data_IF_948222036583
#
_entry.id   IF_948222036583
#
_cell.length_a   1.000
_cell.length_b   1.000
_cell.length_c   1.000
_cell.angle_alpha   90.00
_cell.angle_beta   90.00
_cell.angle_gamma   90.00
#
_symmetry.space_group_name_H-M   'P 1'
#
loop_
_entity.id
_entity.type
_entity.pdbx_description
1 polymer ?
#
# COMPACT_ATOMS: atom_id res chain seq x y z
N UNK A 1 -8.83 22.25 -6.25
CA UNK A 1 -7.46 21.86 -6.77
C UNK A 1 -6.75 22.68 -7.90
N UNK A 2 -5.82 23.55 -7.24
CA UNK A 2 -5.06 24.46 -8.27
C UNK A 2 -3.76 23.53 -8.79
N UNK A 3 -3.84 24.33 -10.53
CA UNK A 3 -2.81 23.90 -11.13
C UNK A 3 -1.01 24.04 -10.25
N UNK A 4 -1.45 24.69 -9.39
CA UNK A 4 -0.13 24.85 -8.26
C UNK A 4 0.38 23.50 -7.85
N UNK A 5 -0.68 22.78 -7.12
CA UNK A 5 -0.84 21.57 -6.39
C UNK A 5 -0.11 20.10 -7.14
N UNK A 6 0.14 20.80 -8.45
CA UNK A 6 0.40 19.66 -9.19
C UNK A 6 2.13 19.79 -9.96
N UNK A 7 2.62 20.78 -9.46
CA UNK A 7 3.61 21.41 -9.68
C UNK A 7 4.98 21.43 -8.74
N UNK A 8 5.82 20.64 -9.32
CA UNK A 8 7.06 21.18 -8.36
C UNK A 8 8.35 20.64 -8.70
N UNK A 9 9.55 21.88 -8.30
CA UNK A 9 10.73 21.77 -8.48
C UNK A 9 12.08 20.76 -8.88
N UNK A 10 12.23 20.61 -9.63
CA UNK A 10 13.92 20.02 -9.82
C UNK A 10 14.65 19.74 -8.50
N UNK A 11 14.99 20.93 -7.88
CA UNK A 11 15.63 20.87 -6.86
C UNK A 11 15.22 20.40 -5.21
N UNK A 12 13.79 19.60 -5.58
CA UNK A 12 13.03 19.15 -4.42
C UNK A 12 13.57 17.52 -3.94
N UNK A 13 13.49 17.08 -3.17
CA UNK A 13 13.68 15.92 -2.83
C UNK A 13 12.25 14.77 -3.20
N UNK A 14 12.94 13.52 -2.97
CA UNK A 14 11.97 12.32 -3.23
C UNK A 14 10.85 12.37 -2.13
N UNK A 15 10.93 12.91 -1.33
CA UNK A 15 10.19 12.74 0.27
C UNK A 15 9.01 13.71 -0.03
N UNK A 16 9.77 14.91 -0.73
CA UNK A 16 9.12 16.04 -0.77
C UNK A 16 8.03 15.84 -1.96
N UNK A 17 8.70 15.33 -3.03
CA UNK A 17 7.73 14.65 -3.87
C UNK A 17 6.30 13.17 -3.86
N UNK A 18 6.54 12.72 -2.53
CA UNK A 18 6.04 11.58 -2.24
C UNK A 18 4.48 12.42 -1.30
N UNK A 19 5.13 13.16 -0.38
CA UNK A 19 3.49 13.81 0.18
C UNK A 19 2.82 14.91 -0.51
N UNK A 20 3.68 15.22 -1.74
CA UNK A 20 2.95 15.92 -2.62
C UNK A 20 1.68 14.91 -3.67
N UNK A 21 2.59 14.08 -4.08
CA UNK A 21 1.88 12.92 -4.74
C UNK A 21 0.07 12.74 -4.18
N UNK A 22 0.71 12.57 -2.72
CA UNK A 22 -0.38 11.60 -1.80
C UNK A 22 -1.18 12.86 -1.47
N UNK A 23 -1.33 14.24 -1.67
CA UNK A 23 -2.42 15.24 -1.43
C UNK A 23 -3.13 15.22 -2.77
N UNK A 24 -2.68 14.77 -4.39
CA UNK A 24 -3.02 14.88 -4.99
C UNK A 24 -3.95 13.42 -5.89
N UNK A 25 -5.15 13.70 -6.42
CA UNK A 25 -5.93 12.49 -6.47
C UNK A 25 -5.66 12.19 -8.08
N UNK A 26 -4.59 12.80 -9.28
CA UNK A 26 -3.90 12.25 -9.94
C UNK A 26 -2.51 11.29 -10.18
N UNK A 27 -2.12 11.74 -9.15
CA UNK A 27 -0.57 10.74 -8.46
C UNK A 27 0.22 11.03 -9.83
N UNK A 28 0.39 12.57 -10.07
CA UNK A 28 1.44 12.42 -10.91
C UNK A 28 2.07 14.12 -10.95
N UNK A 29 3.26 14.57 -10.85
CA UNK A 29 3.46 15.81 -10.43
C UNK A 29 4.26 16.16 -11.74
N UNK A 30 3.85 18.02 -12.16
CA UNK A 30 5.00 18.15 -13.41
C UNK A 30 6.09 19.49 -13.23
N UNK A 31 7.04 18.76 -13.07
CA UNK A 31 8.43 19.41 -12.87
C UNK A 31 8.95 20.40 -13.23
N UNK A 32 9.13 21.52 -12.61
CA UNK A 32 9.85 22.91 -13.31
C UNK A 32 11.40 23.16 -13.08
N UNK A 33 11.79 23.65 -14.02
CA UNK A 33 13.02 24.16 -13.86
C UNK A 33 13.78 25.35 -14.41
N UNK A 34 13.79 26.61 -12.97
CA UNK A 34 13.53 27.97 -13.37
C UNK A 34 12.31 28.41 -13.81
N UNK A 35 11.43 27.51 -12.96
CA UNK A 35 10.17 27.85 -13.77
C UNK A 35 9.18 27.69 -14.99
N UNK A 36 10.19 26.71 -15.79
CA UNK A 36 9.60 25.77 -17.26
C UNK A 36 9.39 24.60 -16.67
N UNK A 37 8.71 23.99 -17.69
CA UNK A 37 8.36 22.44 -17.55
C UNK A 37 9.35 22.14 -17.96
N UNK A 38 9.81 20.71 -17.30
CA UNK A 38 11.13 19.83 -18.52
C UNK A 38 10.57 18.72 -18.05
N UNK A 39 9.70 17.93 -17.13
CA UNK A 39 9.40 16.83 -16.75
C UNK A 39 8.60 16.60 -16.04
N UNK A 40 8.12 14.90 -15.31
CA UNK A 40 6.99 14.48 -14.95
C UNK A 40 7.39 13.47 -13.58
N UNK A 41 7.14 13.70 -12.57
CA UNK A 41 7.27 12.38 -11.70
C UNK A 41 5.72 11.57 -11.40
N UNK A 42 5.87 10.65 -11.02
CA UNK A 42 4.52 9.74 -10.46
C UNK A 42 5.25 8.75 -9.32
N UNK A 43 4.26 8.21 -8.40
CA UNK A 43 4.59 7.17 -7.97
C UNK A 43 4.89 6.26 -8.43
N UNK A 44 5.21 5.78 -9.60
CA UNK A 44 5.96 4.67 -10.20
C UNK A 44 7.24 4.68 -10.80
N UNK A 45 7.77 6.07 -10.84
CA UNK A 45 9.06 6.40 -11.23
C UNK A 45 9.93 6.43 -9.78
N UNK A 46 9.16 6.85 -8.66
CA UNK A 46 9.67 6.98 -6.78
C UNK A 46 10.16 5.10 -6.77
N UNK A 47 9.10 4.37 -6.82
CA UNK A 47 8.94 3.01 -7.03
C UNK A 47 10.19 2.39 -7.33
N UNK A 48 10.39 2.63 -8.57
CA UNK A 48 11.10 2.25 -9.24
C UNK A 48 12.52 2.54 -8.61
N UNK A 49 12.91 4.17 -8.24
CA UNK A 49 14.09 4.28 -7.66
C UNK A 49 14.42 3.69 -6.35
N UNK A 50 13.76 3.80 -5.45
CA UNK A 50 13.58 3.40 -4.40
C UNK A 50 13.25 1.25 -4.49
N UNK A 51 12.99 0.80 -5.13
CA UNK A 51 13.15 -0.39 -5.64
C UNK A 51 15.05 -1.07 -6.28
N UNK A 52 15.66 0.21 -6.64
CA UNK A 52 16.92 -0.20 -7.30
C UNK A 52 18.08 0.42 -5.98
N UNK A 53 17.36 0.04 -5.15
CA UNK A 53 18.24 1.12 -3.87
C UNK A 53 19.22 2.51 -3.99
N UNK A 54 18.02 3.39 -4.61
CA UNK A 54 18.26 4.73 -4.94
C UNK A 54 18.25 5.49 -3.38
N UNK A 55 18.73 6.38 -3.14
CA UNK A 55 19.30 7.68 -2.16
C UNK A 55 17.72 7.78 -1.93
N UNK A 56 16.71 8.01 -0.97
CA UNK A 56 15.59 8.78 -0.14
C UNK A 56 15.95 9.79 -0.02
N UNK A 57 16.76 10.30 -0.21
CA UNK A 57 17.18 11.79 -0.35
C UNK A 57 17.84 12.44 -1.34
N UNK A 58 17.37 11.75 -2.76
CA UNK A 58 17.90 12.17 -3.80
C UNK A 58 16.73 13.33 -4.41
N UNK A 59 17.28 14.03 -5.46
CA UNK A 59 16.46 14.90 -5.89
C UNK A 59 15.17 14.29 -7.23
N UNK A 60 14.25 15.16 -7.16
CA UNK A 60 13.44 15.36 -8.37
C UNK A 60 13.93 14.89 -9.72
N UNK A 61 15.16 15.94 -9.65
CA UNK A 61 15.60 15.65 -11.42
C UNK A 61 16.70 14.33 -11.08
N UNK A 62 16.88 13.48 -10.37
CA UNK A 62 17.56 12.27 -10.64
C UNK A 62 16.41 10.89 -10.94
N UNK A 63 15.33 11.55 -10.62
CA UNK A 63 14.13 10.58 -10.67
C UNK A 63 13.12 10.71 -11.45
N UNK A 64 13.03 11.75 -12.02
CA UNK A 64 11.84 12.40 -12.89
C UNK A 64 12.22 12.08 -14.49
N UNK A 65 10.84 11.36 -15.19
CA UNK A 65 10.77 11.41 -16.28
C UNK A 65 11.20 12.88 -17.38
N UNK A 66 12.43 13.01 -17.87
CA UNK A 66 12.26 13.89 -18.98
C UNK A 66 11.98 14.00 -20.33
N UNK A 67 11.65 12.95 -20.34
CA UNK A 67 10.69 13.10 -21.75
C UNK A 67 8.90 12.81 -21.18
N UNK A 68 8.45 13.92 -20.44
CA UNK A 68 7.06 13.53 -20.20
C UNK A 68 6.16 14.25 -21.89
N UNK A 69 4.69 13.45 -21.58
CA UNK A 69 4.01 13.84 -22.75
C UNK A 69 3.60 15.40 -22.24
N UNK A 70 2.92 16.35 -22.89
CA UNK A 70 2.14 17.61 -22.96
C UNK A 70 2.03 18.09 -24.63
N UNK A 71 0.64 18.81 -24.39
CA UNK A 71 0.01 19.39 -25.40
C UNK A 71 0.11 21.24 -25.34
N UNK A 72 0.79 21.41 -26.59
CA UNK A 72 0.78 23.38 -26.73
C UNK A 72 -1.03 23.40 -26.86
N UNK A 73 -0.93 24.85 -26.14
CA UNK A 73 -2.24 25.59 -26.14
C UNK A 73 -3.45 25.78 -27.27
N UNK A 74 -2.84 25.65 -28.98
CA UNK A 74 -3.19 25.65 -29.67
C UNK A 74 -3.95 24.12 -30.00
N UNK A 75 -3.77 23.44 -29.46
CA UNK A 75 -4.12 21.71 -29.49
C UNK A 75 -4.71 20.70 -28.65
N UNK A 76 -5.55 22.18 -27.56
CA UNK A 76 -5.31 21.69 -26.24
C UNK A 76 -6.95 21.02 -26.40
N UNK A 77 -7.89 21.19 -27.49
CA UNK A 77 -9.01 20.19 -28.02
C UNK A 77 -8.97 18.65 -28.02
N UNK A 78 -7.79 18.67 -28.10
CA UNK A 78 -7.35 16.96 -28.75
C UNK A 78 -6.66 16.14 -27.48
N UNK A 79 -6.44 17.00 -26.14
CA UNK A 79 -6.35 16.57 -24.94
C UNK A 79 -6.57 15.33 -24.54
N UNK A 80 -7.81 15.15 -24.71
CA UNK A 80 -8.77 13.87 -23.96
C UNK A 80 -8.26 13.03 -25.24
N UNK A 81 -8.45 12.85 -26.20
CA UNK A 81 -8.16 12.14 -27.33
C UNK A 81 -6.50 11.44 -27.10
N UNK A 82 -5.44 12.54 -27.28
CA UNK A 82 -4.30 12.08 -26.81
C UNK A 82 -3.68 10.83 -25.31
N UNK A 83 -4.80 11.77 -24.72
CA UNK A 83 -4.52 10.80 -23.30
C UNK A 83 -5.31 9.54 -22.86
N UNK A 84 -6.28 9.27 -24.08
CA UNK A 84 -6.86 7.90 -23.76
C UNK A 84 -5.90 7.00 -24.67
N UNK A 85 -5.30 7.62 -26.12
CA UNK A 85 -4.24 6.91 -26.52
C UNK A 85 -2.90 6.46 -25.68
N UNK A 86 -2.37 7.08 -25.14
CA UNK A 86 -1.71 6.97 -24.01
C UNK A 86 -1.74 6.51 -22.99
N UNK A 87 -3.14 6.38 -22.26
CA UNK A 87 -3.57 5.67 -20.82
C UNK A 87 -2.66 6.14 -20.03
N UNK A 88 -2.71 7.92 -20.12
CA UNK A 88 -2.60 8.33 -18.56
C UNK A 88 -3.75 9.49 -18.22
N UNK A 89 -3.23 9.84 -17.33
CA UNK A 89 -4.19 10.45 -16.11
C UNK A 89 -4.85 11.75 -16.07
N UNK A 90 -3.86 12.38 -16.20
CA UNK A 90 -3.48 13.82 -16.43
C UNK A 90 -2.42 14.28 -17.81
N UNK A 91 -2.28 15.40 -18.11
CA UNK A 91 -1.24 15.88 -19.30
C UNK A 91 -1.30 17.60 -19.02
N UNK A 92 -0.03 18.26 -19.22
CA UNK A 92 -0.12 19.41 -19.22
C UNK A 92 -0.61 20.13 -20.51
N UNK A 93 -1.24 21.43 -20.49
CA UNK A 93 -1.01 22.50 -21.86
C UNK A 93 0.06 23.59 -21.57
N UNK A 94 0.83 23.76 -22.26
CA UNK A 94 2.01 24.47 -22.55
C UNK A 94 1.27 25.41 -23.68
N UNK A 95 2.43 26.89 -23.23
CA UNK A 95 2.59 27.68 -24.22
C UNK A 95 3.84 27.33 -25.31
N UNK A 96 4.34 28.50 -25.46
CA UNK A 96 5.36 28.13 -27.16
C UNK A 96 7.07 28.15 -26.18
N UNK A 97 6.62 29.04 -24.61
CA UNK A 97 7.68 28.82 -23.95
C UNK A 97 8.15 27.55 -23.13
N UNK A 98 7.27 26.86 -22.95
CA UNK A 98 6.73 25.49 -21.95
C UNK A 98 6.47 26.10 -20.89
N UNK A 99 6.05 27.19 -20.30
CA UNK A 99 4.81 27.30 -19.44
C UNK A 99 4.04 26.61 -19.07
N UNK A 100 3.23 26.09 -18.28
CA UNK A 100 2.09 25.55 -18.22
C UNK A 100 1.32 26.46 -17.82
N UNK A 101 -0.05 26.20 -18.61
CA UNK A 101 -1.38 27.11 -18.57
C UNK A 101 -2.65 26.50 -18.19
N UNK A 102 -2.23 24.96 -18.16
CA UNK A 102 -3.71 24.59 -17.53
C UNK A 102 -3.35 22.89 -17.78
N UNK A 103 -4.20 22.47 -17.12
CA UNK A 103 -4.05 20.84 -16.66
C UNK A 103 -5.35 20.38 -17.28
N UNK A 104 -5.22 19.02 -17.97
CA UNK A 104 -6.68 18.71 -18.35
C UNK A 104 -5.78 16.87 -17.51
N UNK A 105 -7.05 16.42 -17.10
CA UNK A 105 -7.21 15.29 -16.33
C UNK A 105 -8.08 14.90 -16.86
N UNK A 106 -8.89 13.26 -15.93
CA UNK A 106 -10.15 12.97 -16.38
C UNK A 106 -10.92 13.30 -15.48
N UNK A 107 -12.30 13.71 -16.25
CA UNK A 107 -13.29 14.63 -14.82
C UNK A 107 -13.82 13.49 -14.23
N UNK A 108 -13.22 12.91 -13.09
CA UNK A 108 -14.06 11.72 -12.70
C UNK A 108 -14.44 10.78 -12.95
N UNK A 109 -14.84 10.46 -14.83
CA UNK A 109 -14.84 9.07 -15.15
C UNK A 109 -14.04 8.57 -15.08
N UNK A 110 -13.91 7.55 -14.48
CA UNK A 110 -13.88 6.30 -13.88
C UNK A 110 -13.58 5.58 -15.27
N UNK A 111 -12.54 5.66 -15.98
CA UNK A 111 -12.11 4.82 -17.13
C UNK A 111 -11.60 4.04 -16.40
N UNK A 112 -11.83 3.37 -15.18
CA UNK A 112 -11.55 1.93 -14.97
C UNK A 112 -12.13 0.99 -15.93
N UNK A 113 -10.86 0.60 -16.77
CA UNK A 113 -11.11 -0.80 -17.21
C UNK A 113 -10.77 -1.90 -16.19
N UNK A 114 -11.98 -1.82 -14.80
CA UNK A 114 -12.35 -3.06 -14.04
C UNK A 114 -11.47 -4.34 -14.36
N UNK A 115 -10.55 -4.56 -14.43
CA UNK A 115 -9.84 -5.77 -14.60
C UNK A 115 -10.15 -6.54 -13.24
N UNK A 116 -11.35 -7.37 -13.36
CA UNK A 116 -11.13 -7.88 -11.88
C UNK A 116 -10.42 -8.88 -11.59
N UNK A 117 -10.19 -8.17 -10.69
CA UNK A 117 -8.35 -9.79 -9.70
C UNK A 117 -9.54 -10.64 -9.11
N UNK A 118 -8.97 -11.37 -9.60
CA UNK A 118 -9.70 -12.72 -9.79
C UNK A 118 -8.76 -13.55 -8.82
N UNK A 119 -8.49 -13.45 -7.89
CA UNK A 119 -7.47 -13.73 -6.39
C UNK A 119 -8.53 -14.24 -5.61
N UNK A 120 -8.31 -15.16 -4.59
CA UNK A 120 -8.04 -15.27 -3.22
C UNK A 120 -7.45 -14.27 -2.30
N UNK A 121 -8.15 -14.21 -1.26
CA UNK A 121 -8.24 -13.54 -0.12
C UNK A 121 -7.70 -14.40 1.07
N UNK A 122 -6.79 -14.44 1.67
CA UNK A 122 -6.76 -15.06 3.27
C UNK A 122 -6.35 -13.85 4.30
N UNK A 123 -7.32 -13.74 5.24
CA UNK A 123 -7.18 -13.50 6.21
C UNK A 123 -7.06 -13.84 7.51
N UNK A 124 -5.78 -13.66 8.04
CA UNK A 124 -5.50 -13.71 9.33
C UNK A 124 -6.70 -13.14 10.69
N UNK A 125 -7.23 -14.01 11.12
CA UNK A 125 -8.35 -13.14 11.84
C UNK A 125 -8.47 -13.73 13.12
N UNK A 126 -7.38 -14.76 13.47
CA UNK A 126 -7.39 -15.34 14.64
C UNK A 126 -6.69 -14.69 16.13
N UNK A 127 -6.67 -13.86 15.90
CA UNK A 127 -5.54 -12.83 17.28
C UNK A 127 -6.20 -12.57 18.19
N UNK A 128 -5.83 -12.56 19.57
CA UNK A 128 -6.68 -12.47 20.94
C UNK A 128 -6.91 -10.65 21.01
N UNK A 129 -6.26 -9.65 19.98
CA UNK A 129 -6.15 -8.33 20.11
C UNK A 129 -5.74 -7.43 21.56
N UNK A 130 -4.97 -7.81 22.18
CA UNK A 130 -4.90 -7.78 23.63
C UNK A 130 -4.48 -5.81 23.88
N UNK A 131 -4.04 -5.62 22.65
CA UNK A 131 -3.35 -4.01 22.22
C UNK A 131 -4.61 -3.43 22.71
N UNK A 132 -6.05 -3.58 22.39
CA UNK A 132 -6.90 -2.83 21.83
C UNK A 132 -8.11 -3.23 22.96
N UNK A 133 -7.61 -3.71 24.32
CA UNK A 133 -7.79 -3.67 25.61
C UNK A 133 -8.70 -2.52 26.29
N UNK A 134 -9.86 -2.03 26.88
CA UNK A 134 -10.62 -3.08 26.87
C UNK A 134 -11.27 -3.75 25.83
N UNK A 135 -11.93 -3.03 24.52
CA UNK A 135 -12.68 -3.37 23.33
C UNK A 135 -12.68 -4.94 23.21
N UNK A 136 -11.66 -5.65 23.19
CA UNK A 136 -11.40 -7.21 22.48
C UNK A 136 -11.81 -8.05 23.46
N UNK A 137 -12.30 -7.56 24.73
CA UNK A 137 -12.53 -8.65 25.34
C UNK A 137 -14.71 -8.74 25.51
N UNK A 138 -14.88 -8.10 24.53
CA UNK A 138 -16.16 -8.05 24.44
C UNK A 138 -16.49 -8.87 22.97
N UNK A 139 -15.45 -8.16 21.61
CA UNK A 139 -15.49 -8.22 20.26
C UNK A 139 -14.31 -8.99 19.98
N UNK A 140 -14.51 -9.84 19.20
CA UNK A 140 -13.35 -9.97 18.36
C UNK A 140 -12.51 -9.32 17.84
N UNK A 141 -11.50 -8.83 17.55
CA UNK A 141 -10.70 -7.43 17.00
C UNK A 141 -10.82 -7.75 15.65
N UNK A 142 -11.55 -8.71 14.68
CA UNK A 142 -11.97 -8.33 13.14
C UNK A 142 -13.71 -7.56 13.66
N UNK A 143 -13.99 -7.69 14.55
CA UNK A 143 -15.09 -7.53 14.79
C UNK A 143 -15.39 -5.83 15.31
N UNK A 144 -14.53 -5.39 15.50
CA UNK A 144 -14.50 -3.73 15.91
C UNK A 144 -14.69 -3.01 14.99
N UNK A 145 -16.17 -1.93 15.24
CA UNK A 145 -16.72 -1.21 14.34
C UNK A 145 -15.94 0.15 14.42
N UNK A 146 -15.29 0.24 12.68
CA UNK A 146 -14.74 1.50 12.57
C UNK A 146 -15.83 2.37 12.09
N UNK A 147 -16.83 3.43 12.21
CA UNK A 147 -18.37 3.93 11.95
C UNK A 147 -18.96 2.58 11.99
N UNK A 148 -20.22 2.53 10.80
CA UNK A 148 -20.91 1.97 10.49
C UNK A 148 -20.93 0.53 10.45
N UNK A 149 -19.29 0.22 9.99
CA UNK A 149 -19.34 -1.68 9.88
C UNK A 149 -17.79 -2.08 10.68
N UNK A 150 -17.93 -3.10 10.56
CA UNK A 150 -16.24 -3.71 11.30
C UNK A 150 -15.37 -3.54 10.25
N UNK A 151 -13.80 -3.69 10.84
CA UNK A 151 -12.56 -3.30 10.23
C UNK A 151 -12.20 -4.32 9.39
N UNK A 152 -12.98 -6.11 9.84
CA UNK A 152 -12.84 -7.02 8.64
C UNK A 152 -13.88 -6.95 7.65
N UNK A 153 -14.77 -6.29 7.50
CA UNK A 153 -15.78 -5.94 6.43
C UNK A 153 -15.27 -4.59 5.35
N UNK A 154 -14.22 -3.65 6.00
CA UNK A 154 -13.54 -2.83 5.55
C UNK A 154 -12.50 -3.54 4.70
N UNK A 155 -11.74 -4.12 5.02
CA UNK A 155 -11.08 -4.69 4.15
C UNK A 155 -11.33 -5.79 3.10
N UNK A 156 -12.45 -6.89 3.62
CA UNK A 156 -13.11 -7.81 2.45
C UNK A 156 -14.04 -6.45 1.15
N UNK A 157 -14.11 -5.54 1.64
CA UNK A 157 -15.28 -4.58 0.57
C UNK A 157 -13.73 -3.78 -0.21
N UNK A 158 -12.65 -3.39 0.27
CA UNK A 158 -11.97 -2.74 -0.45
C UNK A 158 -11.49 -3.75 -1.61
N UNK A 159 -10.89 -5.15 -1.42
CA UNK A 159 -10.45 -6.23 -1.62
C UNK A 159 -11.99 -6.46 -3.10
N UNK A 160 -13.10 -6.81 -2.33
CA UNK A 160 -13.81 -7.34 -3.42
C UNK A 160 -14.35 -6.20 -4.25
N UNK A 161 -14.20 -4.99 -4.36
CA UNK A 161 -13.82 -3.70 -5.25
C UNK A 161 -13.11 -4.01 -6.26
N UNK A 162 -12.32 -4.31 -5.95
CA UNK A 162 -10.64 -5.12 -6.97
C UNK A 162 -10.97 -6.07 -7.76
N UNK A 163 -12.17 -7.14 -7.44
CA UNK A 163 -12.89 -7.69 -8.05
C UNK A 163 -12.38 -9.51 -7.48
N UNK A 164 -11.85 -9.14 -5.74
CA UNK A 164 -11.75 -10.45 -5.50
C UNK A 164 -12.58 -10.84 -4.77
N UNK A 165 -13.50 -12.54 -5.13
CA UNK A 165 -15.01 -12.44 -4.58
C UNK A 165 -14.28 -13.83 -3.69
N UNK A 166 -13.39 -14.28 -3.72
CA UNK A 166 -13.26 -15.84 -2.32
C UNK A 166 -12.54 -15.50 -1.48
N UNK A 167 -12.73 -15.20 -0.38
CA UNK A 167 -12.51 -14.54 1.30
C UNK A 167 -11.92 -16.22 1.88
N UNK A 168 -11.22 -16.57 2.68
CA UNK A 168 -10.43 -17.29 3.50
C UNK A 168 -10.61 -16.17 4.67
N UNK A 169 -11.26 -16.92 5.93
CA UNK A 169 -10.77 -16.35 7.11
C UNK A 169 -10.52 -17.86 8.06
N UNK A 170 -9.34 -17.04 8.49
CA UNK A 170 -8.37 -17.82 9.76
C UNK A 170 -9.15 -17.56 11.26
N UNK A 171 -9.77 -18.34 11.35
CA UNK A 171 -10.56 -17.83 13.06
C UNK A 171 -9.82 -18.81 14.26
N UNK A 172 -9.98 -17.85 15.45
CA UNK A 172 -9.46 -19.00 16.46
C UNK A 172 -10.88 -18.55 17.60
N UNK A 173 -10.02 -17.23 18.03
CA UNK A 173 -10.83 -16.31 19.57
C UNK A 173 -12.20 -15.51 18.98
N UNK A 174 -12.98 -15.99 19.92
CA UNK A 174 -13.95 -16.21 19.28
C UNK A 174 -14.79 -15.97 17.96
N UNK A 175 -14.42 -16.95 17.37
CA UNK A 175 -14.96 -17.65 15.96
C UNK A 175 -16.02 -17.95 15.91
N UNK A 176 -17.35 -17.66 16.59
CA UNK A 176 -18.36 -18.36 16.17
C UNK A 176 -18.98 -17.03 16.18
N UNK A 177 -18.72 -15.94 16.90
CA UNK A 177 -19.25 -14.47 16.76
C UNK A 177 -19.11 -13.74 14.98
N UNK A 178 -17.44 -14.00 13.82
CA UNK A 178 -16.99 -14.05 12.88
C UNK A 178 -18.26 -14.08 12.22
N UNK A 179 -18.22 -15.47 12.42
CA UNK A 179 -19.20 -16.43 11.69
C UNK A 179 -20.75 -16.15 11.58
N UNK A 180 -20.88 -15.81 12.71
CA UNK A 180 -22.36 -15.37 12.89
C UNK A 180 -22.72 -13.78 11.78
N UNK A 181 -21.73 -12.78 12.22
CA UNK A 181 -21.49 -11.62 11.78
C UNK A 181 -21.97 -11.46 9.80
N UNK A 182 -20.56 -12.68 9.44
CA UNK A 182 -20.75 -12.22 7.74
C UNK A 182 -21.62 -13.54 6.86
N UNK A 183 -21.81 -14.63 8.01
CA UNK A 183 -23.54 -15.79 7.10
C UNK A 183 -24.45 -14.49 7.25
N UNK A 184 -24.69 -13.75 8.40
CA UNK A 184 -25.71 -12.71 8.43
C UNK A 184 -25.89 -11.09 6.98
N UNK A 185 -25.01 -11.13 6.98
CA UNK A 185 -24.77 -10.15 5.81
C UNK A 185 -25.36 -10.44 4.83
N UNK A 186 -25.86 -9.56 4.07
CA UNK A 186 -25.66 -9.59 2.59
C UNK A 186 -24.59 -9.71 1.49
N UNK A 187 -23.85 -10.68 1.04
CA UNK A 187 -22.50 -10.02 0.16
C UNK A 187 -22.57 -10.63 -0.78
N UNK A 188 -22.08 -9.91 -2.00
CA UNK A 188 -22.11 -10.49 -3.64
C UNK A 188 -20.47 -11.46 -3.28
N UNK A 189 -19.77 -12.19 -2.42
CA UNK A 189 -18.67 -12.60 -2.46
C UNK A 189 -18.84 -13.92 -1.48
N UNK A 190 -18.30 -14.99 -1.60
CA UNK A 190 -17.93 -15.96 -0.63
C UNK A 190 -16.61 -15.89 0.39
N UNK A 191 -17.07 -16.29 1.72
CA UNK A 191 -16.53 -16.22 2.70
C UNK A 191 -16.60 -17.70 3.32
N UNK A 192 -15.37 -18.47 3.41
CA UNK A 192 -14.67 -19.64 4.13
C UNK A 192 -14.66 -19.52 5.11
N UNK A 193 -14.00 -20.47 6.06
CA UNK A 193 -14.13 -20.29 7.27
C UNK A 193 -13.25 -21.31 7.45
N UNK A 194 -11.47 -21.25 7.65
CA UNK A 194 -10.56 -22.13 8.74
C UNK A 194 -10.57 -22.27 10.31
N UNK A 195 -10.79 -23.16 10.93
CA UNK A 195 -11.02 -23.15 12.19
C UNK A 195 -9.42 -23.23 12.81
N UNK A 196 -8.92 -22.48 13.42
CA UNK A 196 -7.04 -22.59 14.17
C UNK A 196 -7.89 -23.18 15.52
N UNK A 197 -7.55 -24.77 15.62
CA UNK A 197 -7.68 -25.08 17.10
C UNK A 197 -6.93 -24.50 18.10
N UNK A 198 -5.65 -23.67 18.06
CA UNK A 198 -4.85 -23.05 18.90
C UNK A 198 -3.79 -22.24 18.22
N UNK A 199 -4.00 -20.92 18.55
CA UNK A 199 -2.97 -19.99 17.98
C UNK A 199 -1.72 -20.13 17.03
N UNK A 200 -1.65 -20.17 16.02
CA UNK A 200 -0.24 -20.87 15.64
C UNK A 200 0.34 -19.65 14.75
N UNK A 201 0.14 -18.34 15.27
CA UNK A 201 0.89 -17.02 14.83
C UNK A 201 0.40 -16.41 13.45
N UNK A 202 0.86 -15.01 13.25
CA UNK A 202 0.11 -14.95 11.82
C UNK A 202 0.32 -15.60 10.64
N UNK A 203 1.18 -16.93 10.56
CA UNK A 203 1.88 -17.76 9.51
C UNK A 203 1.18 -19.14 9.71
N UNK A 204 1.13 -19.57 11.09
CA UNK A 204 1.25 -20.93 10.72
C UNK A 204 -0.72 -21.53 10.34
N UNK A 205 -1.21 -20.67 10.33
CA UNK A 205 -2.65 -21.07 10.34
C UNK A 205 -2.64 -21.04 8.73
N UNK A 206 -2.29 -20.66 7.87
CA UNK A 206 -2.16 -20.75 6.65
C UNK A 206 -1.98 -22.34 5.69
N UNK A 207 -0.91 -23.03 6.75
CA UNK A 207 -0.71 -24.80 6.64
C UNK A 207 -2.33 -25.81 6.92
N UNK A 208 -3.60 -25.10 7.35
CA UNK A 208 -4.99 -25.81 7.21
C UNK A 208 -5.32 -25.19 5.78
N UNK A 209 -4.90 -24.59 4.97
CA UNK A 209 -5.55 -23.64 3.54
C UNK A 209 -4.86 -25.10 2.60
N UNK A 210 -3.91 -26.37 2.61
CA UNK A 210 -3.53 -27.10 2.16
C UNK A 210 -4.66 -27.48 1.07
N UNK A 211 -3.88 -27.58 -0.15
CA UNK A 211 -4.82 -28.07 -1.15
C UNK A 211 -6.04 -27.36 -1.27
N UNK A 212 -6.45 -26.44 -0.40
CA UNK A 212 -7.56 -25.61 -0.95
C UNK A 212 -7.13 -24.05 -1.48
N UNK A 213 -5.63 -23.52 -1.93
CA UNK A 213 -5.81 -22.69 -2.50
C UNK A 213 -4.63 -22.92 -3.34
N UNK A 214 -4.78 -23.15 -4.64
CA UNK A 214 -3.84 -23.61 -5.58
C UNK A 214 -3.63 -22.48 -6.65
N UNK A 215 -3.76 -20.67 -6.65
CA UNK A 215 -3.40 -20.31 -7.06
C UNK A 215 -2.79 -19.01 -6.19
N UNK A 216 -2.17 -18.11 -6.73
CA UNK A 216 -1.66 -17.17 -5.83
C UNK A 216 -2.76 -16.16 -5.28
N UNK A 217 -2.68 -15.94 -4.10
CA UNK A 217 -3.34 -15.06 -3.28
C UNK A 217 -2.44 -13.95 -2.42
N UNK A 218 -4.19 -13.12 -1.73
CA UNK A 218 -3.71 -11.96 -1.25
C UNK A 218 -3.11 -12.31 0.22
N UNK A 219 -2.49 -12.68 0.84
CA UNK A 219 -2.23 -12.49 2.65
C UNK A 219 -2.45 -11.16 3.02
N UNK A 220 -3.64 -11.27 3.91
CA UNK A 220 -3.77 -9.95 5.33
C UNK A 220 -4.10 -10.32 6.19
N UNK A 221 -3.46 -9.65 7.16
CA UNK A 221 -3.80 -9.38 8.44
C UNK A 221 -5.44 -8.61 9.07
N UNK A 222 -5.77 -8.93 9.70
CA UNK A 222 -7.51 -8.49 10.19
C UNK A 222 -7.79 -6.75 10.60
N UNK A 223 -6.43 -6.20 10.42
CA UNK A 223 -6.85 -5.25 11.39
C UNK A 223 -5.80 -3.95 10.15
N UNK A 224 -5.85 -4.04 8.91
CA UNK A 224 -5.06 -3.25 7.98
C UNK A 224 -5.94 -2.93 6.62
N UNK A 225 -5.77 -1.56 6.75
CA UNK A 225 -6.63 -1.31 4.95
C UNK A 225 -5.22 -0.66 4.53
N UNK A 226 -5.05 -0.98 2.98
CA UNK A 226 -4.31 -0.15 1.79
C UNK A 226 -4.79 0.20 0.94
N UNK A 227 -4.63 1.35 0.56
CA UNK A 227 -5.59 2.52 -0.27
C UNK A 227 -4.41 2.62 -1.20
N UNK A 228 -4.53 1.65 -2.14
CA UNK A 228 -3.89 1.17 -3.22
C UNK A 228 -3.99 0.30 -4.19
N UNK A 229 -3.25 0.55 -5.94
CA UNK A 229 -4.05 -0.43 -6.83
C UNK A 229 -3.68 -1.91 -6.77
N UNK A 230 -4.31 -2.57 -6.19
CA UNK A 230 -3.83 -3.87 -5.63
C UNK A 230 -3.32 -5.14 -7.28
N UNK A 231 -4.03 -4.33 -8.55
CA UNK A 231 -3.93 -5.17 -9.65
C UNK A 231 -2.20 -4.88 -10.06
N UNK A 232 -1.74 -3.34 -9.82
CA UNK A 232 -0.22 -2.98 -9.72
C UNK A 232 0.68 -3.63 -8.86
N UNK A 233 0.22 -3.44 -7.86
CA UNK A 233 0.13 -4.88 -6.84
C UNK A 233 0.82 -6.29 -7.53
N UNK A 234 -0.37 -7.09 -7.88
CA UNK A 234 0.11 -8.57 -8.71
C UNK A 234 0.22 -8.25 -9.97
N UNK A 235 0.54 -7.58 -10.85
CA UNK A 235 1.04 -7.50 -11.83
C UNK A 235 2.57 -7.65 -11.85
N UNK A 236 3.15 -6.61 -10.67
CA UNK A 236 4.35 -6.15 -10.31
C UNK A 236 4.98 -7.82 -9.41
N UNK A 237 3.90 -8.58 -8.97
CA UNK A 237 4.57 -9.93 -8.08
C UNK A 237 4.64 -10.50 -9.27
N UNK A 238 4.13 -11.24 -10.24
CA UNK A 238 3.87 -11.68 -11.32
C UNK A 238 5.20 -11.02 -12.73
N UNK A 239 5.49 -10.04 -12.45
CA UNK A 239 6.31 -9.60 -13.60
C UNK A 239 7.81 -9.68 -12.94
N UNK A 240 8.07 -9.46 -12.00
CA UNK A 240 9.27 -10.18 -10.84
C UNK A 240 9.43 -11.38 -10.88
N UNK A 241 8.49 -12.36 -10.58
CA UNK A 241 8.27 -13.52 -10.34
C UNK A 241 8.72 -14.07 -8.85
N UNK A 242 8.20 -13.72 -8.04
CA UNK A 242 8.52 -13.88 -6.68
C UNK A 242 7.35 -14.36 -5.82
N UNK A 243 8.32 -15.26 -5.21
CA UNK A 243 7.39 -15.82 -4.34
C UNK A 243 6.49 -15.48 -3.36
N UNK A 244 7.13 -14.69 -2.94
CA UNK A 244 6.27 -13.77 -2.15
C UNK A 244 6.67 -11.94 -2.20
N UNK A 245 5.55 -11.56 -2.26
CA UNK A 245 5.94 -9.76 -2.26
C UNK A 245 5.48 -9.23 -1.32
N UNK A 246 5.93 -8.57 -0.66
CA UNK A 246 5.49 -7.87 1.28
C UNK A 246 5.34 -6.46 0.50
N UNK A 247 3.90 -5.92 0.86
CA UNK A 247 3.89 -4.69 0.61
C UNK A 247 4.70 -3.57 1.97
N UNK A 248 5.24 -3.09 1.57
CA UNK A 248 5.82 -2.39 2.63
C UNK A 248 5.65 -0.74 2.65
N UNK A 249 5.63 0.00 3.85
CA UNK A 249 4.98 1.10 3.53
C UNK A 249 6.29 2.38 3.74
N UNK A 250 6.71 3.04 3.36
CA UNK A 250 7.87 4.22 3.66
C UNK A 250 7.13 4.90 4.67
N UNK A 251 7.82 4.45 5.93
CA UNK A 251 7.37 5.81 7.21
C UNK A 251 8.78 6.68 7.25
N UNK A 252 8.57 7.82 7.76
CA UNK A 252 9.26 9.00 7.70
C UNK A 252 9.11 9.37 9.42
N UNK A 253 10.18 9.57 9.85
CA UNK A 253 9.96 10.26 11.34
C UNK A 253 10.88 11.37 11.49
N UNK A 254 10.52 12.16 11.69
CA UNK A 254 10.81 13.95 12.38
C UNK A 254 11.15 13.36 13.77
N UNK A 255 13.10 14.06 14.16
CA UNK A 255 13.47 13.72 14.92
C UNK A 255 13.69 15.28 15.17
N UNK A 256 13.10 15.93 16.19
CA UNK A 256 12.88 17.04 17.22
C UNK A 256 14.32 17.56 17.87
N UNK A 257 15.34 17.05 17.34
CA UNK A 257 16.58 17.36 17.74
C UNK A 257 17.56 16.55 17.03
N UNK A 258 18.89 17.31 17.33
CA UNK A 258 20.05 16.82 16.84
C UNK A 258 20.92 15.22 17.22
N UNK A 259 20.60 14.89 16.19
CA UNK A 259 21.55 13.10 16.29
C UNK A 259 22.94 13.70 15.82
N UNK A 260 23.05 12.70 16.85
CA UNK A 260 25.24 12.48 16.96
C UNK A 260 25.45 11.29 16.18
N UNK A 261 26.42 11.04 15.03
CA UNK A 261 26.65 9.47 15.27
C UNK A 261 28.61 9.87 15.48
N UNK A 262 28.45 8.68 16.69
CA UNK A 262 29.95 8.29 17.48
C UNK A 262 30.45 7.25 16.61
N UNK A 263 32.12 8.57 16.48
CA UNK A 263 33.40 7.56 15.33
C UNK A 263 33.34 6.17 16.02
N UNK A 264 34.51 5.29 15.83
CA UNK A 264 35.27 4.34 16.45
C UNK A 264 35.50 4.42 17.31
N UNK A 265 36.45 5.85 17.88
CA UNK A 265 36.84 6.15 18.84
C UNK A 265 36.53 7.50 19.79
N UNK A 266 35.36 7.46 20.00
CA UNK A 266 34.19 8.30 20.59
C UNK A 266 33.96 10.04 20.25
N UNK A 267 34.89 10.27 18.91
CA UNK A 267 34.69 11.60 17.93
C UNK A 267 33.54 11.96 17.59
N UNK A 268 33.05 12.22 17.43
CA UNK A 268 31.60 13.03 16.45
C UNK A 268 32.38 12.57 14.93
N UNK A 269 31.28 12.13 14.31
CA UNK A 269 31.61 11.44 13.23
C UNK A 269 30.60 11.95 12.82
N UNK A 270 29.12 12.32 12.87
CA UNK A 270 28.78 13.45 11.94
C UNK A 270 27.17 14.19 12.81
N UNK A 271 27.01 15.34 12.88
CA UNK A 271 25.57 15.50 13.74
C UNK A 271 24.73 16.57 12.63
N UNK A 272 23.23 15.88 12.19
CA UNK A 272 22.45 16.36 11.94
C UNK A 272 21.29 16.85 12.55
N UNK A 273 20.92 18.18 12.63
CA UNK A 273 20.06 18.70 13.32
C UNK A 273 18.26 18.16 12.53
N UNK A 274 17.48 18.30 13.60
CA UNK A 274 15.61 17.81 13.57
C UNK A 274 16.15 17.17 12.17
N UNK A 275 16.81 16.04 12.36
CA UNK A 275 16.88 15.10 10.46
C UNK A 275 15.29 14.23 10.71
N UNK A 276 15.19 14.16 9.30
CA UNK A 276 14.02 12.72 8.93
C UNK A 276 14.88 11.65 8.82
N UNK A 277 14.35 10.56 9.03
CA UNK A 277 14.80 9.56 9.17
C UNK A 277 13.91 8.50 8.40
N UNK A 278 13.95 7.78 7.10
CA UNK A 278 12.82 7.34 6.50
C UNK A 278 13.15 5.79 6.31
N UNK A 279 12.35 4.37 6.62
CA UNK A 279 12.88 3.09 6.40
C UNK A 279 11.44 2.31 6.49
N UNK A 280 11.48 0.98 5.88
CA UNK A 280 9.95 0.42 5.38
C UNK A 280 9.91 -0.39 6.76
N UNK A 281 8.17 0.11 7.21
CA UNK A 281 7.76 -0.80 7.76
C UNK A 281 6.52 -1.93 6.78
N UNK A 282 6.78 -3.36 6.81
CA UNK A 282 5.87 -4.38 6.76
C UNK A 282 4.86 -4.03 7.13
N UNK A 283 3.65 -3.78 6.35
CA UNK A 283 2.16 -3.61 6.30
C UNK A 283 1.40 -4.49 7.46
N UNK A 284 2.13 -6.09 6.96
CA UNK A 284 0.96 -7.25 7.15
C UNK A 284 0.18 -7.60 5.78
N UNK A 285 0.72 -7.09 4.85
CA UNK A 285 -0.03 -6.89 3.62
C UNK A 285 0.95 -8.32 2.81
N UNK A 286 0.63 -9.22 1.72
CA UNK A 286 1.37 -9.84 0.77
C UNK A 286 0.57 -10.22 -0.33
N UNK A 287 1.05 -10.49 -1.09
CA UNK A 287 1.39 -11.48 -2.48
C UNK A 287 1.48 -12.39 -2.83
N UNK A 288 1.33 -13.73 -2.65
CA UNK A 288 2.32 -15.30 -1.89
C UNK A 288 1.47 -16.06 -3.10
N UNK A 289 2.30 -16.85 -3.22
CA UNK A 289 2.11 -17.86 -4.06
C UNK A 289 1.87 -19.20 -3.58
N UNK A 290 0.72 -19.97 -3.92
CA UNK A 290 0.28 -21.01 -3.11
C UNK A 290 1.68 -22.29 -2.70
N UNK A 291 2.68 -22.16 -3.52
CA UNK A 291 3.83 -22.97 -2.67
C UNK A 291 4.20 -22.98 -1.15
N UNK A 292 4.08 -21.37 -1.15
CA UNK A 292 3.88 -21.74 0.50
C UNK A 292 3.23 -22.20 1.49
N UNK A 293 1.96 -22.14 0.91
CA UNK A 293 1.09 -23.01 1.45
C UNK A 293 1.41 -24.33 1.56
N UNK A 294 1.37 -25.18 0.59
CA UNK A 294 2.07 -26.65 0.72
C UNK A 294 2.79 -27.00 1.13
N UNK A 295 4.26 -25.98 1.18
CA UNK A 295 5.36 -26.64 2.26
C UNK A 295 5.33 -25.92 3.56
N UNK A 296 4.52 -25.95 4.22
CA UNK A 296 4.37 -25.31 5.67
C UNK A 296 4.64 -26.48 6.30
N UNK A 297 5.27 -26.35 7.62
CA UNK A 297 4.49 -27.74 8.37
C UNK A 297 3.12 -27.49 9.07
N UNK A 298 2.84 -28.24 9.09
CA UNK A 298 1.28 -27.91 10.16
C UNK A 298 1.58 -28.30 11.24
N UNK A 299 0.45 -27.69 12.33
CA UNK A 299 0.32 -27.28 13.75
C UNK A 299 1.49 -26.70 14.26
N UNK A 300 2.31 -25.36 13.50
CA UNK A 300 3.67 -25.34 14.06
C UNK A 300 2.96 -23.98 13.95
N UNK A 301 3.43 -23.21 15.39
CA UNK A 301 2.88 -21.69 15.08
C UNK A 301 4.58 -20.98 14.60
N UNK A 302 4.42 -20.36 14.04
CA UNK A 302 5.18 -19.00 12.96
C UNK A 302 4.39 -17.92 12.95
N UNK A 303 5.39 -16.72 12.86
CA UNK A 303 5.30 -15.90 12.39
C UNK A 303 5.39 -15.55 10.69
N UNK A 304 3.93 -14.88 10.16
CA UNK A 304 4.55 -14.74 8.60
C UNK A 304 5.58 -13.97 8.06
N UNK A 305 6.54 -13.31 9.03
CA UNK A 305 7.73 -12.70 8.72
C UNK A 305 9.17 -13.92 8.69
N UNK A 306 9.12 -14.52 9.52
CA UNK A 306 9.52 -15.62 9.99
C UNK A 306 9.44 -16.96 8.65
N UNK A 307 8.43 -16.49 8.24
CA UNK A 307 7.93 -18.15 6.59
C UNK A 307 8.72 -17.03 5.56
N UNK A 308 8.62 -15.63 5.67
CA UNK A 308 9.47 -14.64 4.36
C UNK A 308 11.20 -15.07 4.58
N UNK A 309 11.32 -15.26 5.72
CA UNK A 309 13.01 -15.28 6.30
C UNK A 309 13.13 -16.60 5.77
N UNK A 310 12.48 -17.80 6.12
CA UNK A 310 13.13 -19.11 5.97
C UNK A 310 13.29 -19.58 4.09
N UNK A 311 12.02 -18.82 3.19
CA UNK A 311 11.98 -18.76 1.98
C UNK A 311 13.57 -18.08 1.47
N UNK A 312 13.65 -16.68 1.60
CA UNK A 312 14.53 -15.77 1.24
C UNK A 312 15.93 -16.76 1.49
N UNK A 313 16.24 -17.16 2.85
CA UNK A 313 17.58 -18.06 3.20
C UNK A 313 17.80 -18.90 2.07
N UNK A 314 16.36 -20.15 1.99
CA UNK A 314 16.61 -20.95 0.86
C UNK A 314 16.64 -20.44 -0.84
N UNK A 315 17.25 -18.83 -0.84
CA UNK A 315 17.19 -18.59 -2.22
C UNK A 315 16.05 -18.50 -2.95
N UNK A 316 14.60 -18.43 -2.49
CA UNK A 316 13.48 -17.86 -2.82
C UNK A 316 13.63 -16.37 -3.74
N UNK A 317 13.05 -16.18 -4.42
CA UNK A 317 12.62 -14.71 -4.69
C UNK A 317 12.04 -13.64 -3.54
N UNK A 318 12.02 -13.37 -2.73
CA UNK A 318 11.35 -12.13 -2.02
C UNK A 318 11.17 -10.92 -2.44
N UNK A 319 10.05 -10.25 -3.03
CA UNK A 319 9.94 -9.02 -2.99
C UNK A 319 9.78 -8.13 -2.47
N UNK A 320 9.39 -6.67 -2.53
CA UNK A 320 9.13 -5.67 -1.92
C UNK A 320 8.39 -4.95 -2.56
N UNK A 321 6.67 -4.20 -2.51
CA UNK A 321 6.37 -3.24 -3.31
C UNK A 321 5.98 -2.50 -2.47
N UNK A 322 6.99 -1.13 -2.47
CA UNK A 322 6.80 0.26 -1.68
C UNK A 322 5.79 1.01 -1.90
N UNK A 323 4.97 1.55 -0.67
CA UNK A 323 3.49 2.18 -0.89
C UNK A 323 4.32 3.49 0.02
N UNK A 324 2.92 4.31 -0.39
CA UNK A 324 3.35 5.90 0.92
C UNK A 324 2.99 5.49 1.92
N UNK A 325 3.59 5.91 2.96
CA UNK A 325 3.03 6.46 4.58
C UNK A 325 1.34 6.53 4.47
N UNK A 326 0.70 7.37 3.58
CA UNK A 326 -0.40 7.88 3.83
C UNK A 326 -1.51 6.35 2.83
N UNK A 327 -0.71 5.78 2.32
CA UNK A 327 -1.53 4.49 1.81
C UNK A 327 -1.95 3.13 2.75
N UNK A 328 -1.63 3.92 4.37
CA UNK A 328 -1.72 2.05 5.13
C UNK A 328 -2.22 2.96 5.86
N UNK A 329 -3.36 2.12 6.50
CA UNK A 329 -3.82 2.52 7.99
C UNK A 329 -3.52 1.35 8.68
N UNK A 330 -3.24 1.27 10.17
CA UNK A 330 -3.23 0.18 11.06
C UNK A 330 -4.27 0.46 11.99
N UNK A 331 -4.82 -0.60 12.34
CA UNK A 331 -5.66 -0.18 14.14
C UNK A 331 -5.33 -0.90 15.06
N UNK A 332 -3.68 -1.33 15.33
CA UNK A 332 -2.52 -1.95 16.21
C UNK A 332 -2.84 -1.60 17.76
N UNK A 333 -3.47 0.06 17.89
CA UNK A 333 -3.70 0.47 18.98
C UNK A 333 -4.91 1.50 18.90
N UNK A 334 -5.12 2.09 19.81
CA UNK A 334 -6.18 2.94 20.01
C UNK A 334 -6.26 4.36 19.18
N UNK A 335 -4.76 4.67 19.48
CA UNK A 335 -4.61 6.10 19.04
C UNK A 335 -4.71 5.66 17.24
N UNK A 336 -4.40 4.70 16.91
CA UNK A 336 -4.38 4.17 15.32
C UNK A 336 -5.82 4.01 14.83
N UNK A 337 -6.42 3.53 15.63
CA UNK A 337 -8.04 3.00 15.29
C UNK A 337 -8.67 4.54 15.47
N UNK A 338 -8.35 5.32 16.23
CA UNK A 338 -8.90 6.59 16.12
C UNK A 338 -8.56 7.78 14.85
N UNK A 339 -7.50 7.52 14.37
CA UNK A 339 -6.89 8.34 12.85
C UNK A 339 -7.50 7.55 12.29
N UNK A 340 -7.30 5.84 11.95
CA UNK A 340 -8.48 5.59 11.14
C UNK A 340 -9.68 5.99 10.84
N UNK A 341 -10.81 6.08 11.77
CA UNK A 341 -11.98 6.57 12.08
C UNK A 341 -11.82 7.98 11.14
N UNK A 342 -11.47 8.90 11.85
CA UNK A 342 -11.21 10.06 11.48
C UNK A 342 -10.65 10.38 9.93
N UNK A 343 -10.09 9.23 9.62
CA UNK A 343 -9.49 9.30 8.04
C UNK A 343 -10.98 8.43 7.35
N UNK A 344 -11.52 7.95 7.27
CA UNK A 344 -12.74 6.88 7.13
C UNK A 344 -14.09 7.76 6.82
N UNK A 345 -14.32 8.90 8.02
CA UNK A 345 -15.86 9.07 8.21
C UNK A 345 -15.28 10.87 8.64
N UNK A 346 -14.19 11.45 8.96
CA UNK A 346 -14.29 12.84 9.20
C UNK A 346 -14.27 13.51 10.80
N UNK A 347 -13.65 14.24 10.91
CA UNK A 347 -14.42 14.26 12.21
C UNK A 347 -15.96 14.51 12.91
N UNK A 348 -16.29 13.98 13.75
CA UNK A 348 -17.49 13.99 14.30
C UNK A 348 -17.44 15.63 15.58
#
# INVERSE_FOLDING_TARGET
MDIIDFLIDEQKTMIEAMHQLDTIAKKVLFVLKDKKFVAAITDGDIRRWILKKGNLDAKVMEIANYNPKYIYQKDKNKAKEYMKKLSIEAIPIVDEDMNIISIVSWNDEEVETKKELDIPVVIMAGGLGTRLYPYTKVLPKPLIPIGEIPIAEHIINRFNNCGCKNFHLIVNHKKNMIKAYFNEIEKDYSVDYVDEDRPLGTGGGLSLLKGKINKTFILSNCDILIDENYEKIYEYHKKEKNLITMICSLKNIKIPYGVINIGENGEIDSMKEKPEVSFFTNTGVYIVEPKVIEELDEDKAIGFPDIVEKYKNAGEKIGVYPISENSWMDMGQLDEMEEMRKRLYGEE
#
